data_IF_298457248964
#
_entry.id   IF_298457248964
#
_cell.length_a   1.000
_cell.length_b   1.000
_cell.length_c   1.000
_cell.angle_alpha   90.00
_cell.angle_beta   90.00
_cell.angle_gamma   90.00
#
_symmetry.space_group_name_H-M   'P 1'
#
loop_
_entity.id
_entity.type
_entity.pdbx_description
1 polymer ?
#
# COMPACT_ATOMS: atom_id res chain seq x y z
N UNK A 1 -1.25 13.33 -5.28
CA UNK A 1 -1.88 12.51 -5.07
C UNK A 1 -1.82 11.23 -4.36
N UNK A 2 -2.79 11.12 -3.16
CA UNK A 2 -2.54 9.73 -2.48
C UNK A 2 -2.68 8.76 -3.00
N UNK A 3 -0.88 8.13 -2.56
CA UNK A 3 -1.02 6.97 -3.37
C UNK A 3 -1.90 5.67 -3.00
N UNK A 4 -2.55 4.73 -3.80
CA UNK A 4 -3.39 3.87 -3.80
C UNK A 4 -3.57 2.29 -4.06
N UNK A 5 -3.63 1.55 -3.51
CA UNK A 5 -3.68 -0.18 -3.60
C UNK A 5 -4.55 -0.43 -4.24
N UNK A 6 -4.91 -1.54 -5.62
CA UNK A 6 -6.14 -2.33 -5.89
C UNK A 6 -5.96 -3.03 -5.49
N UNK A 7 -7.17 -3.59 -5.15
CA UNK A 7 -7.88 -4.87 -4.70
C UNK A 7 -8.38 -5.72 -5.88
N UNK A 8 -7.19 -6.79 -6.31
CA UNK A 8 -7.93 -7.12 -7.42
C UNK A 8 -8.30 -8.75 -7.15
N UNK A 9 -8.86 -9.69 -7.73
CA UNK A 9 -9.11 -11.30 -7.00
C UNK A 9 -10.23 -11.68 -8.02
N UNK A 10 -10.00 -13.26 -8.30
CA UNK A 10 -11.23 -14.19 -9.32
C UNK A 10 -12.63 -13.59 -8.15
N UNK A 11 -13.65 -13.87 -9.07
CA UNK A 11 -14.93 -14.03 -8.49
C UNK A 11 -15.12 -15.33 -7.15
N UNK A 12 -16.28 -14.46 -6.15
CA UNK A 12 -16.03 -15.38 -4.82
C UNK A 12 -14.77 -15.99 -4.10
N UNK A 13 -13.72 -15.16 -4.07
CA UNK A 13 -12.69 -14.93 -3.44
C UNK A 13 -12.70 -14.55 -1.97
N UNK A 14 -13.59 -13.86 -1.66
CA UNK A 14 -14.24 -13.24 -0.92
C UNK A 14 -13.94 -11.95 -0.60
N UNK A 15 -13.09 -10.85 -1.90
CA UNK A 15 -12.96 -9.40 -2.21
C UNK A 15 -13.93 -8.48 -1.77
N UNK A 16 -15.37 -8.59 -2.07
CA UNK A 16 -16.36 -8.06 -1.26
C UNK A 16 -16.23 -7.61 -0.14
N UNK A 17 -16.48 -9.17 0.24
CA UNK A 17 -16.58 -9.28 2.20
C UNK A 17 -15.21 -8.03 2.33
N UNK A 18 -13.69 -8.35 2.06
CA UNK A 18 -12.89 -7.67 2.84
C UNK A 18 -12.88 -6.45 2.45
N UNK A 19 -13.21 -5.98 1.22
CA UNK A 19 -13.61 -4.30 0.87
C UNK A 19 -14.83 -3.84 1.62
N UNK A 20 -16.02 -4.46 2.11
CA UNK A 20 -16.82 -4.35 2.85
C UNK A 20 -16.38 -3.71 4.35
N UNK A 21 -15.15 -4.62 4.84
CA UNK A 21 -14.64 -4.28 6.25
C UNK A 21 -13.66 -3.48 6.41
N UNK A 22 -12.89 -3.21 4.73
CA UNK A 22 -11.84 -1.73 4.61
C UNK A 22 -12.61 -0.58 4.83
N UNK A 23 -14.11 -0.33 4.40
CA UNK A 23 -15.16 0.20 4.23
C UNK A 23 -15.84 0.72 5.82
N UNK A 24 -16.18 -0.08 6.07
CA UNK A 24 -16.86 -0.04 7.69
C UNK A 24 -16.20 0.52 8.46
N UNK A 25 -14.40 -0.12 8.44
CA UNK A 25 -13.54 0.90 8.88
C UNK A 25 -13.67 2.10 8.75
N UNK A 26 -13.51 3.29 7.75
CA UNK A 26 -13.63 4.43 7.79
C UNK A 26 -15.13 4.65 7.66
N UNK A 27 -16.01 4.76 8.40
CA UNK A 27 -16.49 5.49 8.89
C UNK A 27 -16.52 5.75 10.06
N UNK A 28 -15.75 5.21 10.55
CA UNK A 28 -14.99 5.10 11.97
C UNK A 28 -14.27 6.25 12.37
N UNK A 29 -13.23 6.17 10.74
CA UNK A 29 -12.37 7.01 10.76
C UNK A 29 -12.85 8.60 9.95
N UNK A 30 -14.03 8.65 9.88
CA UNK A 30 -14.47 10.09 9.25
C UNK A 30 -14.31 11.34 10.01
N UNK A 31 -13.74 11.66 10.86
CA UNK A 31 -12.95 12.38 11.17
C UNK A 31 -11.69 13.18 10.93
N UNK A 32 -11.44 12.66 9.67
CA UNK A 32 -10.39 13.34 8.56
C UNK A 32 -11.13 14.75 7.79
N UNK A 33 -11.03 15.33 8.20
CA UNK A 33 -11.48 17.12 7.36
C UNK A 33 -11.36 16.97 5.82
N UNK A 34 -10.76 16.16 4.87
CA UNK A 34 -10.16 15.78 3.82
C UNK A 34 -10.87 14.97 2.94
N UNK A 35 -11.36 14.02 3.75
CA UNK A 35 -11.24 12.61 3.31
C UNK A 35 -13.45 12.87 1.99
N UNK A 36 -12.88 13.19 0.91
CA UNK A 36 -14.03 12.98 -0.28
C UNK A 36 -14.57 11.34 -0.10
N UNK A 37 -15.67 11.15 0.11
CA UNK A 37 -16.02 9.81 0.36
C UNK A 37 -15.95 9.03 -1.79
N UNK A 38 -15.64 8.86 -1.96
CA UNK A 38 -15.15 8.38 -3.29
C UNK A 38 -15.71 6.88 -3.35
N UNK A 39 -16.80 6.92 -4.26
CA UNK A 39 -17.25 4.97 -4.12
C UNK A 39 -16.32 4.34 -4.59
N UNK A 40 -16.05 3.28 -4.09
CA UNK A 40 -15.06 2.20 -3.95
C UNK A 40 -13.41 2.71 -3.98
N UNK A 41 -13.58 3.81 -2.55
CA UNK A 41 -12.25 3.59 -2.09
C UNK A 41 -12.85 3.08 -0.50
N UNK A 42 -11.95 2.05 -0.07
CA UNK A 42 -11.71 2.23 1.73
C UNK A 42 -10.35 2.63 2.06
N UNK A 43 -10.12 3.28 3.25
CA UNK A 43 -9.10 4.21 4.17
C UNK A 43 -9.24 3.16 5.37
N UNK A 44 -8.03 2.74 5.42
CA UNK A 44 -7.98 2.17 6.93
C UNK A 44 -6.56 2.84 7.46
N UNK A 45 -6.48 2.81 8.92
CA UNK A 45 -6.06 3.82 9.32
C UNK A 45 -4.24 3.12 9.89
N UNK A 46 -3.36 3.61 9.97
CA UNK A 46 -2.01 3.02 10.20
C UNK A 46 -2.20 2.70 12.03
N UNK A 47 -2.05 1.70 12.39
CA UNK A 47 -1.50 2.11 14.28
C UNK A 47 -0.95 2.38 14.25
N UNK A 48 -0.39 2.95 14.89
CA UNK A 48 1.06 4.02 15.18
C UNK A 48 1.15 4.14 16.96
N UNK A 49 1.74 3.17 17.92
CA UNK A 49 1.53 3.61 19.18
C UNK A 49 2.79 5.01 19.41
N UNK A 50 3.13 5.46 18.71
CA UNK A 50 3.70 6.51 19.34
C UNK A 50 3.17 7.59 18.91
N UNK A 51 2.26 7.93 18.71
CA UNK A 51 1.10 9.09 18.96
C UNK A 51 0.23 9.31 20.11
N UNK A 52 0.49 8.05 20.62
CA UNK A 52 -0.60 7.92 22.07
C UNK A 52 0.56 8.53 22.98
N UNK A 53 1.38 8.05 23.00
CA UNK A 53 3.08 8.73 23.59
C UNK A 53 2.71 10.67 23.54
N UNK A 54 3.62 10.40 22.07
CA UNK A 54 3.12 12.16 21.78
C UNK A 54 2.13 13.16 22.62
N UNK A 55 0.75 12.39 22.45
CA UNK A 55 -0.32 13.04 22.88
C UNK A 55 -0.65 13.72 24.45
N UNK A 56 0.22 12.38 25.21
CA UNK A 56 -0.03 12.83 26.64
C UNK A 56 1.20 13.32 26.76
N UNK A 57 2.96 13.26 25.98
CA UNK A 57 3.35 14.54 26.37
C UNK A 57 3.53 15.90 25.72
N UNK A 58 2.31 16.19 24.89
CA UNK A 58 1.60 17.37 24.67
C UNK A 58 0.03 17.82 25.15
N UNK A 59 -0.03 16.79 25.82
CA UNK A 59 -1.53 17.31 25.96
C UNK A 59 -2.40 17.48 25.05
N UNK A 60 -2.38 16.40 24.13
CA UNK A 60 -3.03 17.07 22.73
C UNK A 60 -4.50 16.20 22.78
N UNK A 61 -5.49 16.90 22.31
CA UNK A 61 -6.83 16.69 22.50
C UNK A 61 -7.50 15.56 21.58
N UNK A 62 -7.03 15.19 20.12
CA UNK A 62 -7.23 14.42 19.19
C UNK A 62 -5.65 13.53 18.76
N UNK A 63 -5.43 12.06 18.16
CA UNK A 63 -5.04 11.69 17.52
C UNK A 63 -5.66 11.31 16.13
N UNK A 64 -4.49 11.53 15.20
CA UNK A 64 -4.80 11.30 14.12
C UNK A 64 -3.43 10.71 12.97
N UNK A 65 -4.00 8.91 13.06
CA UNK A 65 -2.59 8.18 12.40
C UNK A 65 -2.78 8.27 11.17
N UNK A 66 -1.89 7.85 10.23
CA UNK A 66 -1.60 7.93 8.71
C UNK A 66 -2.28 6.96 8.48
N UNK A 67 -2.66 7.19 6.82
CA UNK A 67 -3.50 5.80 6.66
C UNK A 67 -3.31 5.44 4.98
N UNK A 68 -3.47 4.48 4.98
CA UNK A 68 -3.64 3.64 3.30
C UNK A 68 -4.99 3.83 2.78
N UNK A 69 -4.73 3.50 1.50
CA UNK A 69 -6.20 3.63 0.24
C UNK A 69 -6.01 2.50 -0.02
N UNK A 70 -7.45 1.82 0.30
CA UNK A 70 -7.87 0.85 -0.92
C UNK A 70 -8.98 1.23 -1.82
N UNK A 71 -8.73 0.47 -3.31
CA UNK A 71 -9.58 0.83 -4.46
C UNK A 71 -9.66 -0.62 -4.67
N UNK A 72 -11.45 -0.90 -4.54
CA UNK A 72 -12.27 -2.13 -4.96
C UNK A 72 -11.88 -1.99 -6.84
N UNK A 73 -10.88 -3.45 -7.29
CA UNK A 73 -10.95 -3.24 -8.88
C UNK A 73 -12.19 -4.28 -8.96
N UNK A 74 -12.90 -4.10 -9.32
CA UNK A 74 -13.81 -5.55 -10.30
C UNK A 74 -13.62 -6.54 -10.58
N UNK A 75 -14.09 -7.88 -10.34
CA UNK A 75 -13.14 -9.19 -10.33
C UNK A 75 -12.57 -9.42 -11.86
N UNK A 76 -11.99 -10.26 -12.09
CA UNK A 76 -11.00 -10.27 -13.21
C UNK A 76 -11.88 -11.60 -13.52
N UNK A 77 -12.29 -12.25 -14.66
CA UNK A 77 -12.54 -13.63 -15.45
C UNK A 77 -11.77 -13.58 -16.49
N UNK A 78 -11.18 -15.12 -16.90
CA UNK A 78 -10.53 -15.31 -17.57
C UNK A 78 -10.72 -14.57 -19.23
N UNK A 79 -9.89 -14.40 -19.67
CA UNK A 79 -9.74 -13.29 -21.08
C UNK A 79 -10.78 -12.08 -21.47
N UNK A 80 -10.12 -11.67 -20.44
CA UNK A 80 -10.11 -10.08 -19.77
C UNK A 80 -9.53 -9.31 -20.79
N UNK A 81 -8.39 -9.70 -20.69
CA UNK A 81 -7.33 -8.93 -21.94
C UNK A 81 -7.99 -9.06 -23.16
N UNK A 82 -8.40 -10.06 -23.82
CA UNK A 82 -9.09 -9.98 -24.97
C UNK A 82 -10.30 -9.62 -25.77
N UNK A 83 -11.42 -9.10 -24.24
CA UNK A 83 -12.99 -8.59 -24.35
C UNK A 83 -12.85 -7.36 -24.82
N UNK A 84 -13.63 -6.90 -25.90
CA UNK A 84 -14.39 -5.65 -25.81
C UNK A 84 -15.50 -5.41 -24.19
N UNK A 85 -14.78 -4.20 -23.36
CA UNK A 85 -15.83 -3.63 -22.30
C UNK A 85 -14.87 -3.66 -21.73
N UNK A 86 -15.75 -5.08 -20.14
CA UNK A 86 -15.22 -4.89 -18.57
C UNK A 86 -13.83 -5.31 -18.39
N UNK A 87 -13.15 -5.91 -19.31
CA UNK A 87 -11.87 -6.47 -19.20
C UNK A 87 -11.16 -4.87 -19.10
N UNK A 88 -11.22 -3.80 -20.38
CA UNK A 88 -10.46 -3.21 -20.74
C UNK A 88 -10.56 -1.94 -19.56
N UNK A 89 -11.51 -1.61 -19.01
CA UNK A 89 -12.32 -0.77 -17.74
C UNK A 89 -11.51 -1.02 -16.53
N UNK A 90 -11.34 -2.78 -16.10
CA UNK A 90 -10.13 -3.78 -15.28
C UNK A 90 -9.33 -3.25 -15.55
N UNK A 91 -8.54 -3.34 -16.47
CA UNK A 91 -7.07 -3.18 -16.60
C UNK A 91 -6.63 -1.49 -16.38
N UNK A 92 -7.71 -1.02 -16.83
CA UNK A 92 -7.73 0.84 -16.59
C UNK A 92 -7.14 1.05 -15.18
N UNK A 93 -8.46 0.59 -14.42
CA UNK A 93 -8.23 0.83 -13.24
C UNK A 93 -7.38 -0.03 -12.50
N UNK A 94 -6.57 -0.48 -12.83
CA UNK A 94 -5.48 -1.11 -12.12
C UNK A 94 -4.03 -0.58 -12.39
N UNK A 95 -4.37 0.40 -13.25
CA UNK A 95 -3.20 1.12 -13.81
C UNK A 95 -2.87 2.74 -13.26
N UNK A 96 -4.17 2.72 -12.78
CA UNK A 96 -4.44 4.25 -12.12
C UNK A 96 -3.48 3.65 -10.70
N UNK A 97 -3.99 2.36 -9.90
CA UNK A 97 -3.45 2.03 -8.33
C UNK A 97 -1.83 2.11 -8.44
N UNK A 98 -1.40 2.46 -7.41
CA UNK A 98 0.47 2.09 -7.17
C UNK A 98 0.60 0.78 -6.96
N UNK A 99 -0.33 -0.25 -6.14
CA UNK A 99 0.01 -1.46 -5.67
C UNK A 99 -0.96 -2.16 -6.22
N UNK A 100 -0.62 -3.04 -6.24
CA UNK A 100 -1.88 -4.17 -6.42
C UNK A 100 -1.82 -5.02 -4.87
N UNK A 101 -2.92 -5.18 -4.60
CA UNK A 101 -3.48 -6.48 -3.29
C UNK A 101 -4.78 -7.85 -3.85
N UNK A 102 -3.62 -8.84 -4.51
CA UNK A 102 -4.32 -9.45 -4.82
C UNK A 102 -4.42 -10.59 -3.92
N UNK A 103 -6.27 -10.69 -3.91
CA UNK A 103 -7.37 -11.28 -3.33
C UNK A 103 -7.15 -12.95 -3.99
N UNK A 104 -6.85 -14.29 -2.67
CA UNK A 104 -6.62 -15.43 -3.56
C UNK A 104 -7.26 -16.22 -2.32
N UNK A 105 -8.09 -16.96 -3.10
CA UNK A 105 -9.09 -17.82 -2.26
C UNK A 105 -8.27 -19.02 -1.72
N UNK A 106 -8.01 -19.42 0.06
CA UNK A 106 -7.59 -20.53 0.65
C UNK A 106 -8.39 -21.00 1.85
N UNK A 107 -9.82 -20.66 1.66
CA UNK A 107 -10.78 -21.43 2.27
C UNK A 107 -11.70 -22.31 1.70
N UNK A 108 -12.16 -23.39 2.21
CA UNK A 108 -12.99 -24.37 1.83
C UNK A 108 -14.38 -23.41 2.19
N UNK A 109 -15.58 -23.56 1.37
CA UNK A 109 -17.00 -23.36 1.98
C UNK A 109 -17.87 -23.87 0.76
N UNK A 110 -18.45 -24.73 1.39
CA UNK A 110 -19.09 -25.71 0.12
C UNK A 110 -20.35 -24.97 -0.25
N UNK A 111 -20.59 -23.60 0.01
CA UNK A 111 -22.18 -22.81 -0.19
C UNK A 111 -21.51 -22.05 -0.97
N UNK A 112 -19.94 -21.82 -1.22
CA UNK A 112 -19.76 -20.65 -2.26
C UNK A 112 -18.73 -21.38 -3.03
N UNK A 113 -19.48 -21.63 -4.46
CA UNK A 113 -18.90 -21.81 -5.75
C UNK A 113 -17.69 -21.38 -5.99
N UNK A 114 -16.49 -22.22 -6.08
CA UNK A 114 -15.13 -21.56 -7.17
C UNK A 114 -15.58 -21.62 -8.30
N UNK A 115 -15.03 -20.35 -9.06
CA UNK A 115 -15.68 -20.41 -10.64
C UNK A 115 -14.80 -21.39 -11.49
N UNK A 116 -13.32 -21.90 -10.69
CA UNK A 116 -12.53 -23.37 -11.75
C UNK A 116 -13.43 -24.59 -11.09
N UNK A 117 -14.46 -24.61 -10.13
CA UNK A 117 -14.69 -25.44 -9.96
C UNK A 117 -13.86 -26.39 -8.34
N UNK A 118 -12.67 -25.69 -7.89
CA UNK A 118 -12.05 -26.19 -6.86
C UNK A 118 -10.71 -24.96 -6.33
N UNK A 119 -10.73 -25.43 -5.02
CA UNK A 119 -9.84 -23.71 -4.45
C UNK A 119 -8.37 -24.30 -4.85
N UNK A 120 -7.83 -23.76 -5.51
CA UNK A 120 -6.14 -24.12 -6.19
C UNK A 120 -5.60 -22.78 -5.76
N UNK A 121 -5.15 -22.18 -4.84
CA UNK A 121 -4.25 -20.51 -4.89
C UNK A 121 -3.05 -20.31 -5.91
N UNK A 122 -2.66 -21.67 -6.21
CA UNK A 122 -1.65 -21.17 -7.35
C UNK A 122 -2.30 -20.91 -8.26
N UNK A 123 -3.44 -21.88 -9.02
CA UNK A 123 -3.90 -21.94 -10.34
C UNK A 123 -4.64 -20.35 -10.33
N UNK A 124 -5.50 -20.11 -9.68
CA UNK A 124 -5.95 -18.48 -9.37
C UNK A 124 -4.97 -17.25 -8.96
N UNK A 125 -4.01 -17.72 -8.65
CA UNK A 125 -2.68 -16.70 -9.11
C UNK A 125 -2.09 -16.38 -10.33
N UNK A 126 -2.20 -18.19 -11.32
CA UNK A 126 -1.59 -17.99 -12.09
C UNK A 126 -2.56 -17.19 -13.42
N UNK A 127 -4.04 -17.58 -13.45
CA UNK A 127 -5.17 -16.99 -14.40
C UNK A 127 -5.08 -15.35 -13.72
N UNK A 128 -5.10 -14.95 -12.95
CA UNK A 128 -4.57 -12.93 -12.66
C UNK A 128 -3.41 -12.75 -13.35
N UNK A 129 -1.92 -13.43 -13.01
CA UNK A 129 -1.15 -12.84 -13.59
C UNK A 129 -1.32 -12.83 -15.39
N UNK A 130 -1.17 -13.95 -15.78
CA UNK A 130 -1.43 -14.18 -16.87
C UNK A 130 -2.16 -13.29 -17.79
N UNK A 131 -3.12 -12.52 -17.21
CA UNK A 131 -4.10 -11.37 -17.98
C UNK A 131 -3.45 -10.33 -17.93
N UNK A 132 -2.64 -9.98 -16.73
CA UNK A 132 -1.48 -8.81 -16.61
C UNK A 132 -0.49 -9.20 -17.46
N UNK A 133 0.14 -10.24 -17.35
CA UNK A 133 1.18 -10.27 -18.29
C UNK A 133 0.54 -9.77 -20.00
N UNK A 134 -0.26 -11.19 -20.26
CA UNK A 134 -1.00 -10.30 -21.75
C UNK A 134 -1.16 -8.80 -22.34
N UNK A 135 -1.80 -8.54 -21.39
CA UNK A 135 -1.72 -7.00 -21.35
C UNK A 135 -0.64 -5.59 -21.26
N UNK A 136 0.35 -6.17 -20.61
CA UNK A 136 1.88 -5.58 -20.78
C UNK A 136 2.60 -5.94 -22.32
N UNK A 137 2.37 -7.17 -22.41
CA UNK A 137 2.97 -7.70 -23.66
C UNK A 137 2.63 -6.70 -25.15
N UNK A 138 1.04 -6.73 -24.93
CA UNK A 138 0.76 -6.31 -26.25
C UNK A 138 0.77 -4.33 -25.96
N UNK A 139 0.99 -3.82 -24.80
CA UNK A 139 1.83 -2.55 -24.86
C UNK A 139 2.60 -2.16 -24.68
N UNK A 140 4.17 -3.00 -24.85
CA UNK A 140 5.25 -3.62 -24.71
C UNK A 140 5.52 -3.55 -26.90
N UNK A 141 4.64 -4.47 -27.19
CA UNK A 141 4.85 -4.45 -28.68
C UNK A 141 5.00 -3.45 -29.54
N UNK A 142 3.69 -2.68 -28.97
CA UNK A 142 3.26 -1.21 -29.79
C UNK A 142 4.11 -0.82 -29.06
N UNK A 143 4.69 -0.35 -28.09
CA UNK A 143 5.89 0.42 -27.36
C UNK A 143 7.08 0.28 -28.44
N UNK A 144 7.72 -0.80 -28.35
CA UNK A 144 8.87 -1.57 -29.52
C UNK A 144 8.59 -1.31 -31.09
N UNK A 145 8.17 -1.07 -31.35
CA UNK A 145 7.57 -0.91 -32.99
C UNK A 145 7.44 0.71 -33.32
N UNK A 146 7.37 1.38 -32.19
CA UNK A 146 7.52 3.09 -32.57
C UNK A 146 8.82 3.31 -31.93
N UNK A 147 9.28 3.00 -31.03
CA UNK A 147 10.51 3.06 -30.41
C UNK A 147 11.75 2.79 -31.16
N UNK A 148 11.63 1.65 -31.87
CA UNK A 148 12.66 1.31 -33.10
C UNK A 148 12.85 2.58 -34.08
N UNK A 149 11.61 3.24 -34.55
CA UNK A 149 11.45 4.54 -35.60
C UNK A 149 12.38 5.42 -35.05
N UNK A 150 12.06 5.41 -33.81
CA UNK A 150 12.44 6.92 -32.88
C UNK A 150 13.93 6.89 -32.79
N UNK A 151 14.12 5.76 -32.53
CA UNK A 151 16.35 5.28 -32.27
C UNK A 151 16.68 5.45 -33.52
N UNK A 152 16.27 4.95 -34.57
CA UNK A 152 16.62 5.22 -35.62
C UNK A 152 16.39 6.25 -36.11
N UNK A 153 15.87 7.09 -35.96
CA UNK A 153 15.44 8.74 -35.44
C UNK A 153 16.44 9.83 -35.23
N UNK A 154 17.18 8.78 -34.12
CA UNK A 154 18.12 9.63 -33.19
C UNK A 154 17.04 10.24 -32.65
N UNK A 155 16.00 10.30 -32.43
CA UNK A 155 15.13 10.77 -31.23
C UNK A 155 14.70 10.43 -29.89
N UNK A 156 14.81 8.98 -29.84
CA UNK A 156 15.64 8.18 -28.47
C UNK A 156 16.48 7.79 -28.17
N UNK A 157 16.83 7.56 -27.28
CA UNK A 157 17.86 7.06 -26.21
C UNK A 157 17.77 5.17 -26.89
N UNK A 158 18.99 4.77 -27.07
CA UNK A 158 18.69 3.36 -27.10
C UNK A 158 18.32 2.22 -26.14
N UNK A 159 18.59 2.92 -24.90
CA UNK A 159 17.91 2.17 -23.40
C UNK A 159 16.75 2.32 -23.50
N UNK A 160 16.09 3.03 -24.06
CA UNK A 160 14.67 2.68 -23.63
C UNK A 160 14.12 1.32 -24.73
N UNK A 161 14.82 1.60 -25.47
CA UNK A 161 14.55 0.55 -26.90
C UNK A 161 14.89 -1.00 -25.83
N UNK A 162 15.93 -1.13 -25.84
CA UNK A 162 16.85 -1.90 -24.61
C UNK A 162 15.67 -2.85 -23.64
N UNK A 163 15.43 -1.89 -22.76
CA UNK A 163 14.42 -1.88 -21.25
C UNK A 163 13.13 -2.55 -22.35
N UNK A 164 12.38 -2.03 -23.27
CA UNK A 164 11.23 -2.68 -23.56
C UNK A 164 11.52 -3.65 -23.72
N UNK A 165 12.46 -4.35 -24.28
CA UNK A 165 12.61 -5.83 -25.71
C UNK A 165 13.09 -6.56 -23.96
N UNK A 166 13.92 -6.09 -23.10
CA UNK A 166 13.78 -6.92 -22.06
C UNK A 166 12.87 -7.31 -21.23
N UNK A 167 11.94 -6.49 -21.20
CA UNK A 167 10.67 -6.67 -20.11
C UNK A 167 9.70 -7.34 -21.20
N UNK A 168 9.93 -7.02 -22.39
CA UNK A 168 8.86 -8.19 -23.37
C UNK A 168 9.45 -9.56 -23.22
N UNK A 169 10.51 -9.59 -23.22
CA UNK A 169 11.64 -11.22 -23.44
C UNK A 169 11.13 -11.59 -21.34
N UNK A 170 11.32 -11.06 -20.81
CA UNK A 170 11.14 -11.34 -19.33
C UNK A 170 9.20 -12.33 -19.34
N UNK A 171 8.44 -11.26 -19.37
CA UNK A 171 6.89 -12.08 -19.52
C UNK A 171 6.69 -12.81 -20.65
N UNK A 172 7.20 -13.24 -21.47
CA UNK A 172 7.01 -14.10 -22.68
C UNK A 172 7.95 -15.21 -22.03
N UNK A 173 9.18 -15.19 -20.80
CA UNK A 173 9.11 -16.39 -19.95
C UNK A 173 8.31 -16.67 -18.88
N UNK A 174 7.11 -16.03 -18.79
CA UNK A 174 6.64 -16.19 -17.64
C UNK A 174 6.44 -15.31 -16.36
N UNK A 175 7.85 -14.65 -16.53
CA UNK A 175 7.79 -13.35 -15.25
C UNK A 175 7.43 -12.24 -15.08
N UNK A 176 7.15 -12.14 -14.03
CA UNK A 176 6.42 -10.54 -13.08
C UNK A 176 7.52 -9.68 -12.89
N UNK A 177 7.28 -8.63 -13.63
CA UNK A 177 8.16 -7.51 -13.76
C UNK A 177 8.17 -7.28 -11.89
N UNK A 178 7.82 -6.84 -12.13
CA UNK A 178 7.93 -6.83 -9.72
C UNK A 178 8.85 -7.37 -9.55
N UNK A 179 9.06 -8.80 -9.56
CA UNK A 179 10.30 -9.64 -9.33
C UNK A 179 11.26 -9.91 -10.00
N UNK A 180 11.23 -9.38 -11.20
CA UNK A 180 12.80 -9.33 -12.38
C UNK A 180 13.63 -8.38 -11.69
N UNK A 181 15.00 -8.32 -11.85
CA UNK A 181 16.27 -7.16 -11.30
C UNK A 181 16.34 -6.37 -13.14
N UNK A 182 15.56 -6.29 -13.46
CA UNK A 182 15.47 -5.16 -14.87
C UNK A 182 15.11 -3.94 -14.28
N UNK A 183 16.07 -2.92 -14.97
CA UNK A 183 15.89 -1.56 -14.78
C UNK A 183 15.02 -1.33 -15.39
N UNK A 184 13.54 -0.60 -15.09
CA UNK A 184 12.08 -0.53 -15.96
C UNK A 184 12.12 1.15 -15.90
N UNK A 185 13.22 1.90 -15.26
CA UNK A 185 12.80 3.54 -15.37
C UNK A 185 12.77 3.85 -16.40
N UNK A 186 13.56 3.59 -17.54
CA UNK A 186 13.49 4.07 -18.91
C UNK A 186 12.18 4.08 -19.65
N UNK A 187 11.51 3.21 -18.97
CA UNK A 187 10.05 2.66 -19.80
C UNK A 187 9.18 2.85 -18.30
N UNK A 188 8.79 3.50 -17.40
CA UNK A 188 8.09 3.61 -16.43
C UNK A 188 6.88 4.08 -17.21
N UNK A 189 6.89 5.42 -18.04
CA UNK A 189 5.64 5.81 -18.84
C UNK A 189 5.08 5.15 -19.20
N UNK A 190 4.95 4.11 -19.84
CA UNK A 190 3.76 2.68 -20.17
C UNK A 190 3.13 1.82 -19.01
N UNK A 191 3.26 2.32 -17.76
CA UNK A 191 2.69 1.95 -16.66
C UNK A 191 2.17 0.44 -16.85
N UNK A 192 3.10 -0.09 -16.97
CA UNK A 192 3.25 -2.09 -17.19
C UNK A 192 2.34 -2.25 -15.84
N UNK A 193 1.71 -3.22 -16.07
CA UNK A 193 0.77 -3.48 -14.54
C UNK A 193 1.47 -4.67 -13.80
N UNK A 194 2.15 -5.33 -14.52
CA UNK A 194 3.35 -6.62 -13.79
C UNK A 194 4.38 -6.10 -13.10
N UNK A 195 4.51 -4.79 -13.44
CA UNK A 195 5.65 -4.04 -13.09
C UNK A 195 5.24 -3.16 -11.64
N UNK A 196 3.86 -3.48 -11.32
CA UNK A 196 3.72 -2.51 -10.17
C UNK A 196 4.32 -3.77 -8.39
N UNK A 197 3.92 -3.29 -7.34
CA UNK A 197 4.71 -4.20 -6.73
C UNK A 197 3.51 -4.90 -6.20
N UNK A 198 3.55 -6.14 -5.81
CA UNK A 198 1.79 -6.72 -5.29
C UNK A 198 2.21 -7.19 -3.70
N UNK A 199 0.86 -7.13 -3.29
CA UNK A 199 0.59 -7.73 -1.99
C UNK A 199 -0.22 -8.84 -2.27
N UNK A 200 -0.03 -10.22 -1.80
CA UNK A 200 -1.05 -11.33 -1.59
C UNK A 200 -1.84 -11.53 -0.39
N UNK A 201 -2.72 -11.72 -0.81
CA UNK A 201 -4.02 -11.34 0.25
C UNK A 201 -4.53 -13.11 0.57
N UNK A 202 -4.12 -13.73 1.07
CA UNK A 202 -4.83 -14.78 1.17
C UNK A 202 -6.36 -14.99 2.19
N UNK A 203 -7.56 -15.19 1.92
CA UNK A 203 -8.26 -15.17 2.40
C UNK A 203 -8.38 -16.44 3.03
N UNK A 204 -8.39 -16.96 3.97
CA UNK A 204 -8.11 -18.52 4.75
C UNK A 204 -9.53 -18.32 5.66
N UNK A 205 -9.48 -20.00 6.40
CA UNK A 205 -10.41 -20.45 7.00
C UNK A 205 -9.65 -19.80 8.69
N UNK A 206 -9.96 -20.14 9.76
CA UNK A 206 -9.40 -19.69 11.31
C UNK A 206 -8.44 -20.83 11.68
N UNK A 207 -8.96 -22.30 10.76
CA UNK A 207 -7.96 -23.30 11.08
C UNK A 207 -6.69 -23.41 10.30
N UNK A 208 -6.39 -22.54 8.80
CA UNK A 208 -5.51 -21.93 8.07
C UNK A 208 -4.41 -21.01 9.26
N UNK A 209 -5.22 -19.93 9.68
CA UNK A 209 -4.82 -18.62 10.27
C UNK A 209 -3.81 -19.13 11.35
N UNK A 210 -4.45 -20.54 12.12
CA UNK A 210 -3.14 -20.92 13.42
C UNK A 210 -2.17 -22.06 12.81
N UNK A 211 -2.36 -22.44 11.29
CA UNK A 211 -1.27 -23.70 10.94
C UNK A 211 -0.32 -22.45 9.99
N UNK A 212 0.71 -22.30 11.28
CA UNK A 212 1.98 -22.01 10.52
C UNK A 212 2.91 -22.78 9.50
N UNK A 213 2.55 -24.18 9.24
CA UNK A 213 2.99 -24.84 8.20
C UNK A 213 2.27 -24.77 6.91
N UNK A 214 1.25 -24.32 7.19
CA UNK A 214 0.43 -24.28 5.65
C UNK A 214 0.44 -22.85 5.59
N UNK A 215 0.38 -21.82 6.51
CA UNK A 215 0.73 -20.40 6.17
C UNK A 215 2.20 -20.47 5.39
N UNK A 216 3.16 -21.03 5.47
CA UNK A 216 4.57 -20.78 4.95
C UNK A 216 4.50 -21.62 3.41
N UNK A 217 3.69 -22.83 3.55
CA UNK A 217 3.78 -23.53 2.23
C UNK A 217 3.10 -22.30 1.18
N UNK A 218 1.58 -21.51 1.34
CA UNK A 218 1.65 -20.55 0.81
C UNK A 218 1.98 -19.31 0.75
N UNK A 219 2.94 -19.12 1.60
CA UNK A 219 3.71 -17.92 1.35
C UNK A 219 4.99 -18.07 0.38
N UNK A 220 5.25 -19.65 0.49
CA UNK A 220 6.51 -19.50 -0.48
C UNK A 220 6.35 -19.93 -1.98
N UNK A 221 4.55 -19.98 -2.46
CA UNK A 221 4.13 -19.75 -4.21
C UNK A 221 4.18 -18.53 -4.38
N UNK A 222 4.33 -17.34 -3.35
CA UNK A 222 4.37 -16.17 -3.73
C UNK A 222 6.20 -15.05 -3.89
N UNK A 223 6.34 -15.72 -3.48
CA UNK A 223 7.78 -15.39 -2.53
C UNK A 223 8.68 -14.83 -4.06
N UNK A 224 9.34 -13.94 -4.41
CA UNK A 224 9.89 -12.83 -2.87
C UNK A 224 8.68 -11.89 -2.55
N UNK A 225 7.69 -11.69 -3.14
CA UNK A 225 6.34 -11.30 -2.56
C UNK A 225 6.14 -11.47 -1.37
N UNK A 226 4.97 -10.07 -0.96
CA UNK A 226 4.69 -10.55 0.80
C UNK A 226 3.66 -10.97 0.54
N UNK A 227 3.35 -12.18 1.78
CA UNK A 227 1.91 -13.01 1.82
C UNK A 227 1.40 -12.60 2.80
N UNK A 228 -0.46 -11.90 3.05
CA UNK A 228 -0.98 -11.32 4.42
C UNK A 228 -2.16 -12.80 4.32
N UNK A 229 -2.12 -12.93 5.43
CA UNK A 229 -3.10 -14.25 5.85
C UNK A 229 -4.13 -13.78 6.77
N UNK A 230 -5.49 -13.86 6.52
CA UNK A 230 -6.47 -12.90 7.28
C UNK A 230 -7.90 -13.97 7.15
N UNK A 231 -8.70 -14.21 7.60
CA UNK A 231 -10.27 -14.75 7.48
C UNK A 231 -11.32 -13.23 7.12
N UNK A 232 -11.37 -13.18 6.08
CA UNK A 232 -12.58 -11.53 5.24
C UNK A 232 -14.02 -11.73 6.31
N UNK A 233 -14.37 -12.86 6.83
CA UNK A 233 -15.65 -13.14 7.74
C UNK A 233 -15.22 -12.13 9.71
N UNK A 234 -14.14 -13.00 9.87
CA UNK A 234 -13.40 -12.82 11.49
C UNK A 234 -13.38 -11.14 11.28
N UNK A 235 -12.30 -10.62 9.95
CA UNK A 235 -12.40 -9.20 9.64
C UNK A 235 -14.14 -8.36 10.21
N UNK A 236 -14.42 -8.88 9.00
CA UNK A 236 -15.98 -8.29 9.29
C UNK A 236 -16.46 -7.59 10.70
N UNK A 237 -16.33 -8.53 11.78
CA UNK A 237 -16.83 -9.11 13.07
C UNK A 237 -16.19 -8.16 14.05
N UNK A 238 -14.71 -8.40 13.56
CA UNK A 238 -14.01 -7.56 14.60
C UNK A 238 -13.80 -5.97 14.57
N UNK A 239 -14.77 -5.59 13.83
CA UNK A 239 -15.11 -3.78 13.55
C UNK A 239 -16.59 -3.42 14.39
N UNK A 240 -17.18 -4.49 14.66
CA UNK A 240 -18.78 -4.33 15.25
C UNK A 240 -18.89 -4.62 16.49
N UNK A 241 -17.07 -5.56 17.27
CA UNK A 241 -16.74 -5.44 18.89
C UNK A 241 -16.51 -4.27 19.19
N UNK A 242 -16.36 -3.97 20.46
CA UNK A 242 -15.69 -3.61 21.67
C UNK A 242 -14.55 -3.90 21.57
N UNK A 243 -13.00 -3.00 22.11
CA UNK A 243 -11.93 -3.62 22.26
C UNK A 243 -11.67 -4.75 22.62
N UNK A 244 -12.13 -5.08 23.79
CA UNK A 244 -11.45 -6.12 24.86
C UNK A 244 -12.11 -7.65 24.10
N UNK A 245 -13.25 -7.30 23.54
CA UNK A 245 -13.90 -8.40 23.21
C UNK A 245 -13.12 -8.61 21.55
N UNK A 246 -12.69 -7.97 20.85
CA UNK A 246 -11.89 -7.83 19.37
C UNK A 246 -10.50 -8.45 20.04
N UNK A 247 -9.71 -8.03 20.99
CA UNK A 247 -8.82 -8.98 21.58
C UNK A 247 -8.94 -10.50 21.82
N UNK A 248 -10.16 -10.25 22.44
CA UNK A 248 -10.06 -11.93 22.59
C UNK A 248 -10.66 -12.71 21.58
N UNK A 249 -11.27 -12.32 20.62
CA UNK A 249 -11.24 -12.99 19.25
C UNK A 249 -9.75 -12.66 18.63
N UNK A 250 -8.87 -11.88 18.51
CA UNK A 250 -7.77 -12.21 17.76
C UNK A 250 -6.82 -13.07 18.86
N UNK A 251 -7.04 -13.24 20.09
CA UNK A 251 -6.22 -13.97 20.87
C UNK A 251 -6.59 -15.53 20.47
N UNK A 252 -7.94 -15.79 20.22
CA UNK A 252 -8.57 -16.88 20.08
C UNK A 252 -8.21 -17.87 18.88
N UNK A 253 -7.73 -17.04 17.65
CA UNK A 253 -7.18 -17.02 16.13
C UNK A 253 -5.63 -16.87 15.96
N UNK A 254 -5.16 -16.90 17.20
CA UNK A 254 -3.69 -17.06 17.54
C UNK A 254 -3.10 -15.65 16.61
N UNK A 255 -3.31 -14.37 16.71
CA UNK A 255 -3.36 -13.11 15.72
C UNK A 255 -2.91 -12.17 16.04
N UNK A 256 -1.72 -11.86 16.61
CA UNK A 256 -1.59 -10.53 17.58
C UNK A 256 -1.97 -8.66 16.89
N UNK A 257 -2.45 -8.86 15.79
CA UNK A 257 -3.05 -7.64 15.32
C UNK A 257 -4.10 -7.77 14.05
N UNK A 258 -5.02 -7.44 13.54
CA UNK A 258 -5.96 -7.81 12.69
C UNK A 258 -5.55 -8.25 11.55
N UNK A 259 -5.80 -8.73 10.22
CA UNK A 259 -5.33 -8.65 9.06
C UNK A 259 -5.50 -7.53 8.39
N UNK A 260 -6.33 -6.60 8.37
CA UNK A 260 -6.51 -5.41 7.96
C UNK A 260 -5.68 -4.38 8.43
N UNK A 261 -5.03 -4.56 9.73
CA UNK A 261 -3.91 -3.73 10.12
C UNK A 261 -2.74 -3.96 9.78
N UNK A 262 -2.31 -5.66 9.75
CA UNK A 262 -1.30 -6.37 8.81
C UNK A 262 -1.38 -5.61 7.36
N UNK A 263 -2.15 -6.20 6.86
CA UNK A 263 -2.47 -5.52 5.02
C UNK A 263 -2.11 -3.73 5.01
N UNK A 264 -2.57 -3.05 6.10
CA UNK A 264 -2.63 -1.58 5.88
C UNK A 264 -0.94 -1.02 6.32
N UNK A 265 -0.48 -2.11 6.97
CA UNK A 265 1.29 -1.75 7.60
C UNK A 265 2.19 -2.35 6.30
N UNK A 266 1.86 -3.32 6.08
CA UNK A 266 2.53 -4.19 4.46
C UNK A 266 2.25 -3.35 3.40
N UNK A 267 1.06 -2.92 3.28
CA UNK A 267 0.64 -1.66 2.17
C UNK A 267 1.51 -0.33 1.94
N UNK A 268 1.66 0.40 3.24
CA UNK A 268 2.15 1.57 3.58
C UNK A 268 3.38 1.46 2.93
N UNK A 269 4.36 0.25 3.44
CA UNK A 269 6.02 -0.63 3.38
C UNK A 269 5.92 -0.23 1.49
N UNK A 270 5.25 -1.31 1.21
CA UNK A 270 4.98 -1.72 0.34
C UNK A 270 5.07 -0.45 -1.44
N UNK A 271 4.28 0.64 -1.10
CA UNK A 271 4.26 1.41 -1.29
C UNK A 271 5.46 2.69 -1.37
N UNK A 272 6.88 2.48 -0.51
CA UNK A 272 7.70 2.69 -0.30
C UNK A 272 7.81 4.27 1.02
N UNK A 273 6.15 3.79 1.75
CA UNK A 273 5.76 4.92 2.69
C UNK A 273 6.80 5.31 3.95
N UNK A 274 6.80 6.51 4.20
CA UNK A 274 7.19 6.68 5.94
C UNK A 274 6.44 8.03 6.30
N UNK A 275 6.36 7.87 8.07
CA UNK A 275 5.49 9.00 8.74
C UNK A 275 6.71 9.72 9.23
N UNK A 276 6.57 11.19 9.02
CA UNK A 276 7.08 12.00 10.40
C UNK A 276 5.98 12.82 11.24
N UNK A 277 5.93 13.10 12.35
CA UNK A 277 5.24 13.11 13.30
C UNK A 277 4.87 14.66 14.35
N UNK A 278 3.89 15.44 13.94
CA UNK A 278 3.69 16.63 14.26
C UNK A 278 3.11 16.11 15.81
N UNK A 279 3.10 17.23 16.82
CA UNK A 279 2.08 17.30 18.52
C UNK A 279 2.37 18.54 18.70
N UNK A 280 1.19 18.62 19.24
CA UNK A 280 0.53 19.97 19.73
C UNK A 280 -0.27 20.03 20.55
N UNK A 281 -0.62 21.11 21.56
CA UNK A 281 -1.75 20.74 22.38
C UNK A 281 -2.98 20.59 21.76
N UNK A 282 -3.58 21.18 20.05
CA UNK A 282 -4.38 20.34 19.71
C UNK A 282 -4.70 18.61 19.08
N UNK A 283 -3.53 18.73 18.83
CA UNK A 283 -3.62 17.74 17.78
C UNK A 283 -1.63 16.79 18.05
N UNK A 284 -1.91 15.37 18.00
CA UNK A 284 -0.56 14.45 17.42
C UNK A 284 -1.14 13.73 16.43
N UNK A 285 -0.06 13.70 14.88
CA UNK A 285 -0.56 14.17 13.70
C UNK A 285 0.76 12.71 13.05
N UNK A 286 0.40 11.81 12.44
CA UNK A 286 0.99 11.48 11.37
C UNK A 286 0.81 11.64 10.25
N UNK A 287 2.21 12.37 9.30
CA UNK A 287 2.12 12.98 7.65
C UNK A 287 2.96 11.61 7.41
N UNK A 288 2.20 11.43 6.37
CA UNK A 288 2.51 10.44 5.36
C UNK A 288 3.43 11.28 4.21
N UNK A 289 4.62 10.23 3.80
CA UNK A 289 5.65 11.28 3.00
C UNK A 289 6.21 9.99 2.41
N UNK A 290 6.89 10.18 1.35
CA UNK A 290 7.83 8.95 0.85
C UNK A 290 8.92 8.61 1.22
N UNK A 291 9.81 7.62 1.31
CA UNK A 291 11.21 7.24 1.96
C UNK A 291 12.11 8.27 0.90
N UNK A 292 13.08 8.54 1.72
CA UNK A 292 14.03 9.32 0.84
C UNK A 292 13.43 10.97 0.60
N UNK A 293 12.20 11.53 0.97
CA UNK A 293 11.96 12.92 0.75
C UNK A 293 12.66 13.89 1.67
N UNK A 294 13.08 14.71 1.50
CA UNK A 294 13.58 15.90 2.11
C UNK A 294 12.23 16.85 2.66
N UNK A 295 13.27 17.59 3.40
CA UNK A 295 12.02 18.62 4.86
C UNK A 295 11.51 19.17 3.61
N UNK A 296 11.73 20.21 2.53
CA UNK A 296 10.61 20.80 2.16
C UNK A 296 9.25 19.79 1.30
N UNK A 297 10.05 19.02 1.23
CA UNK A 297 9.05 18.43 0.43
C UNK A 297 7.62 17.63 1.58
N UNK A 298 8.24 17.40 2.90
CA UNK A 298 7.49 16.59 3.80
C UNK A 298 6.89 17.99 4.27
N UNK A 299 7.33 19.48 4.42
CA UNK A 299 6.77 20.48 4.75
C UNK A 299 5.51 20.68 3.47
N UNK A 300 5.82 20.57 2.61
CA UNK A 300 4.46 20.73 1.53
C UNK A 300 2.90 19.10 1.68
N UNK A 301 3.58 18.43 2.35
CA UNK A 301 2.38 17.71 3.07
C UNK A 301 1.42 18.38 3.64
N UNK A 302 1.79 19.49 4.71
CA UNK A 302 0.69 20.28 5.23
C UNK A 302 0.24 21.40 4.99
N UNK A 303 1.14 21.90 3.64
CA UNK A 303 0.59 22.99 3.27
C UNK A 303 1.62 23.13 2.18
N UNK A 304 0.71 23.78 0.53
CA UNK A 304 2.18 23.95 -0.62
C UNK A 304 2.85 25.51 0.02
N UNK A 305 2.50 25.96 0.77
CA UNK A 305 2.93 27.01 0.96
C UNK A 305 4.21 26.94 2.06
N UNK A 306 4.14 26.24 2.74
CA UNK A 306 5.07 25.30 3.90
C UNK A 306 6.27 24.77 2.88
N UNK A 307 6.43 24.63 1.87
CA UNK A 307 7.41 23.99 0.84
C UNK A 307 7.70 24.94 -0.11
N UNK A 308 7.04 26.20 -0.25
CA UNK A 308 7.77 27.31 -1.13
C UNK A 308 8.65 28.31 -0.11
N UNK A 309 7.79 28.50 1.04
CA UNK A 309 8.39 29.47 1.80
C UNK A 309 9.04 28.92 3.04
N UNK A 310 9.87 27.64 2.73
CA UNK A 310 10.94 26.40 3.78
C UNK A 310 11.87 27.54 3.99
N UNK A 311 12.29 27.25 5.71
CA UNK A 311 13.13 28.17 6.31
C UNK A 311 14.19 26.99 6.47
N UNK A 312 13.86 26.03 7.52
CA UNK A 312 14.66 25.08 8.18
C UNK A 312 13.31 24.25 8.62
N UNK A 313 13.71 22.84 9.56
CA UNK A 313 13.15 22.41 10.25
C UNK A 313 13.25 21.78 12.03
N UNK A 314 13.16 22.13 12.76
CA UNK A 314 13.21 21.74 14.26
C UNK A 314 13.06 20.29 14.18
N UNK A 315 13.98 19.63 14.30
CA UNK A 315 13.67 17.99 14.38
C UNK A 315 14.02 17.15 15.45
N UNK A 316 13.32 16.40 16.12
CA UNK A 316 13.87 15.30 17.42
C UNK A 316 13.24 14.31 17.02
N UNK A 317 14.20 13.39 17.66
CA UNK A 317 13.76 11.49 17.38
C UNK A 317 12.42 11.65 18.17
N UNK A 318 11.81 10.59 17.69
CA UNK A 318 10.66 10.22 18.53
C UNK A 318 11.11 9.53 20.01
N UNK A 319 11.81 8.58 20.02
CA UNK A 319 12.77 8.46 21.29
C UNK A 319 12.92 9.49 22.42
N UNK A 320 13.74 10.39 21.52
CA UNK A 320 14.84 11.31 22.59
C UNK A 320 13.72 12.11 23.24
N UNK A 321 13.12 12.27 22.50
CA UNK A 321 11.53 13.66 22.90
C UNK A 321 10.70 12.93 23.83
N UNK A 322 10.53 11.14 23.79
CA UNK A 322 9.57 10.72 25.15
C UNK A 322 10.54 10.40 26.10
N UNK A 323 11.52 10.24 26.24
CA UNK A 323 12.62 9.99 26.94
C UNK A 323 12.42 11.41 27.93
N UNK A 324 12.96 12.45 26.90
CA UNK A 324 13.06 13.99 28.03
C UNK A 324 11.91 14.39 28.56
N UNK A 325 10.54 14.06 27.83
CA UNK A 325 9.24 14.14 28.20
C UNK A 325 8.70 15.85 27.77
N UNK A 326 10.49 16.53 27.11
CA UNK A 326 9.64 18.08 26.30
C UNK A 326 10.27 18.34 25.30
N UNK A 327 10.26 19.16 24.46
CA UNK A 327 10.88 19.69 23.66
C UNK A 327 11.66 20.89 24.31
N UNK A 328 11.16 21.50 25.67
CA UNK A 328 12.33 22.29 25.96
C UNK A 328 13.44 21.75 26.83
N UNK A 329 13.44 20.34 27.52
CA UNK A 329 14.23 19.45 27.72
C UNK A 329 15.48 18.54 26.37
N UNK A 330 14.63 18.36 25.47
CA UNK A 330 15.19 18.14 24.04
C UNK A 330 16.42 19.09 23.64
N UNK A 331 16.12 20.70 23.71
CA UNK A 331 16.41 21.89 23.35
C UNK A 331 17.66 22.42 24.24
N UNK A 332 17.37 21.91 25.53
CA UNK A 332 18.73 21.82 26.47
C UNK A 332 19.63 20.92 26.43
N UNK A 333 19.43 19.72 26.42
CA UNK A 333 20.12 18.44 26.01
C UNK A 333 20.95 18.45 24.72
N UNK A 334 20.90 19.35 23.59
CA UNK A 334 21.15 19.95 22.18
C UNK A 334 20.22 18.31 21.36
N UNK A 335 19.59 17.59 21.64
CA UNK A 335 18.75 16.62 20.77
C UNK A 335 17.47 17.13 19.61
N UNK A 336 17.43 18.36 19.75
CA UNK A 336 16.24 19.60 19.06
C UNK A 336 17.57 19.69 17.63
N UNK A 337 17.79 19.49 16.51
CA UNK A 337 18.07 19.72 15.72
C UNK A 337 17.38 20.62 14.47
N UNK A 338 18.28 21.83 14.25
CA UNK A 338 18.07 22.43 13.05
C UNK A 338 18.49 22.43 11.61
N UNK A 339 17.31 21.73 10.95
CA UNK A 339 18.02 20.74 9.80
C UNK A 339 17.44 21.69 8.30
N UNK A 340 18.36 21.86 7.30
CA UNK A 340 18.06 22.55 6.35
C UNK A 340 17.20 22.02 5.22
N UNK A 341 17.71 22.48 3.84
CA UNK A 341 16.31 22.22 2.72
C UNK A 341 16.90 20.50 2.25
N UNK A 342 18.40 20.28 2.62
CA UNK A 342 18.63 19.07 1.79
C UNK A 342 18.51 17.66 2.97
N UNK A 343 17.89 17.99 4.19
CA UNK A 343 17.92 17.12 5.39
C UNK A 343 16.57 16.22 4.79
N UNK A 344 17.18 14.60 4.85
CA UNK A 344 15.98 13.28 4.59
C UNK A 344 15.43 13.21 5.52
N UNK A 345 14.10 12.95 5.63
CA UNK A 345 13.39 12.73 6.83
C UNK A 345 13.63 11.20 7.02
N UNK A 346 13.80 11.33 8.33
CA UNK A 346 13.79 9.94 8.71
C UNK A 346 12.11 9.08 9.56
N UNK A 347 11.86 7.91 9.20
CA UNK A 347 10.72 7.57 10.09
C UNK A 347 10.47 7.79 11.74
N UNK A 348 9.84 8.31 12.13
CA UNK A 348 9.18 8.84 13.52
C UNK A 348 10.08 9.80 13.95
N UNK A 349 10.23 10.97 13.02
CA UNK A 349 10.97 12.66 13.32
C UNK A 349 9.72 13.07 13.58
N UNK A 350 9.97 13.77 14.67
CA UNK A 350 9.03 15.10 15.67
C UNK A 350 9.39 15.90 15.13
N UNK A 351 8.58 16.78 14.52
CA UNK A 351 9.14 17.84 13.60
C UNK A 351 8.26 19.12 13.59
N UNK A 352 9.02 20.59 13.47
CA UNK A 352 8.20 22.02 13.69
C UNK A 352 9.07 22.39 12.51
N UNK A 353 8.37 22.62 11.50
CA UNK A 353 8.61 23.62 10.48
C UNK A 353 8.90 24.90 10.28
N UNK A 354 9.88 25.81 10.04
CA UNK A 354 9.63 27.03 10.36
C UNK A 354 9.98 27.77 9.03
N UNK A 355 8.14 28.70 8.34
CA UNK A 355 8.49 29.30 6.44
C UNK A 355 8.03 30.50 6.99
N UNK A 356 8.71 31.12 5.69
CA UNK A 356 7.99 32.59 5.40
C UNK A 356 6.77 32.72 4.63
N UNK A 357 5.53 33.38 5.27
CA UNK A 357 4.67 33.41 4.62
C UNK A 357 4.92 34.23 3.09
#
# INVERSE_FOLDING_TARGET
>A
MALTIGIVGLPNVGKSTLFNALTKNQVLAANYPFATIEPNVGVVNLPDPRLEKLAEVFGSERILPAAVSFVDIAGIVRGASEGEGLGNKFLANIREADAIAQVVRGFADGDVVHVEGRVDPASDMETINAELQLADLETLERAIVRYEKEVRGKKLDPSVLDAAVAARDALQRGELLSASTLDLDPIKELGLLTAKPFIFVFNVDEAVLTDAARKAELAALVAPATAVFLDAKIESELIDLDPVDAAELLASTGQDESGLDQLARIGFDTLGLQTYLTAGPKEARAWTIGKGWKAPQAAGVIHTDFEKGFIKAEVISFDDLVDLGSVAEARAKGKARLEGKDYVMQDGDVVEFRFNN
#
